data_IF_722632525871
#
_entry.id   IF_722632525871
#
_cell.length_a   1.000
_cell.length_b   1.000
_cell.length_c   1.000
_cell.angle_alpha   90.00
_cell.angle_beta   90.00
_cell.angle_gamma   90.00
#
_symmetry.space_group_name_H-M   'P 1'
#
loop_
_entity.id
_entity.type
_entity.pdbx_description
1 polymer ?
#
# COMPACT_ATOMS: atom_id res chain seq x y z
N UNK A 1 -36.49 4.93 -1.96
CA UNK A 1 -36.16 4.41 -2.91
C UNK A 1 -34.91 4.52 -2.55
N UNK A 2 -33.64 3.30 -2.65
CA UNK A 2 -32.48 3.14 -2.11
C UNK A 2 -31.91 3.65 -3.39
N UNK A 3 -30.59 4.45 -3.61
CA UNK A 3 -30.03 4.44 -4.49
C UNK A 3 -28.44 4.00 -3.40
N UNK A 4 -27.81 2.89 -3.45
CA UNK A 4 -26.54 1.94 -3.44
C UNK A 4 -26.38 2.97 -4.79
N UNK A 5 -25.19 3.87 -4.80
CA UNK A 5 -24.58 3.60 -5.97
C UNK A 5 -23.29 2.30 -5.61
N UNK A 6 -23.66 1.54 -6.62
CA UNK A 6 -22.80 0.56 -6.98
C UNK A 6 -21.84 1.48 -7.30
N UNK A 7 -20.42 1.43 -6.77
CA UNK A 7 -19.07 1.60 -7.41
C UNK A 7 -18.85 0.97 -8.60
N UNK A 8 -19.08 2.01 -9.86
CA UNK A 8 -19.04 1.46 -11.46
C UNK A 8 -17.92 0.68 -11.27
N UNK A 9 -17.62 -0.20 -11.90
CA UNK A 9 -16.05 -0.79 -12.15
C UNK A 9 -15.49 -0.16 -12.99
N UNK A 10 -14.43 0.52 -12.98
CA UNK A 10 -13.35 1.33 -13.72
C UNK A 10 -13.25 1.12 -15.12
N UNK A 11 -13.46 -0.38 -15.77
CA UNK A 11 -13.78 -0.70 -17.00
C UNK A 11 -15.06 -0.66 -17.75
N UNK A 12 -15.97 -0.37 -16.86
CA UNK A 12 -17.25 -0.02 -17.39
C UNK A 12 -17.60 1.37 -16.99
N UNK A 13 -17.07 2.01 -16.51
CA UNK A 13 -17.23 3.75 -16.43
C UNK A 13 -16.39 3.90 -17.50
N UNK A 14 -14.85 3.27 -18.28
CA UNK A 14 -14.65 3.05 -19.48
C UNK A 14 -14.91 3.50 -20.91
N UNK A 15 -16.27 1.88 -20.46
CA UNK A 15 -17.02 1.60 -21.40
C UNK A 15 -18.11 2.84 -21.96
N UNK A 16 -18.68 3.84 -20.79
CA UNK A 16 -19.30 4.25 -20.30
C UNK A 16 -18.85 5.80 -21.04
N UNK A 17 -17.51 5.95 -20.80
CA UNK A 17 -17.10 7.42 -21.35
C UNK A 17 -17.32 7.29 -22.96
N UNK A 18 -16.09 6.24 -23.56
CA UNK A 18 -16.21 5.72 -24.56
C UNK A 18 -17.80 6.32 -25.39
N UNK A 19 -18.74 5.51 -24.82
CA UNK A 19 -20.21 5.39 -25.71
C UNK A 19 -20.23 7.24 -25.29
N UNK A 20 -19.82 7.82 -24.89
CA UNK A 20 -20.34 9.07 -24.63
C UNK A 20 -19.76 9.82 -25.74
N UNK A 21 -18.28 9.49 -26.53
CA UNK A 21 -17.53 10.43 -27.19
C UNK A 21 -17.88 9.76 -28.48
N UNK A 22 -18.63 8.27 -28.56
CA UNK A 22 -19.13 8.05 -29.79
C UNK A 22 -20.25 8.57 -30.11
N UNK A 23 -20.74 9.45 -28.90
CA UNK A 23 -22.07 10.21 -29.74
C UNK A 23 -21.43 11.51 -29.92
N UNK A 24 -22.49 12.45 -31.19
CA UNK A 24 -22.53 13.47 -32.14
C UNK A 24 -21.89 14.63 -30.91
N UNK A 25 -21.31 15.36 -30.69
CA UNK A 25 -21.05 16.65 -29.89
C UNK A 25 -20.66 16.66 -28.25
N UNK A 26 -19.77 15.65 -28.37
CA UNK A 26 -19.64 15.08 -26.85
C UNK A 26 -18.23 14.85 -27.01
N UNK A 27 -17.45 15.50 -26.48
CA UNK A 27 -15.40 15.37 -26.53
C UNK A 27 -15.49 15.22 -25.06
N UNK A 28 -14.21 15.24 -24.51
CA UNK A 28 -13.45 14.91 -23.55
C UNK A 28 -14.07 16.63 -22.70
N UNK A 29 -13.81 17.45 -23.10
CA UNK A 29 -13.94 19.04 -22.24
C UNK A 29 -15.83 18.45 -21.75
N UNK A 30 -16.41 18.01 -22.36
CA UNK A 30 -18.05 17.74 -22.32
C UNK A 30 -18.49 16.59 -20.95
N UNK A 31 -17.62 15.83 -21.55
CA UNK A 31 -17.48 14.84 -20.40
C UNK A 31 -16.52 15.36 -19.10
N UNK A 32 -15.92 15.85 -18.94
CA UNK A 32 -15.33 16.63 -17.37
C UNK A 32 -16.37 17.67 -16.71
N UNK A 33 -17.13 18.82 -17.73
CA UNK A 33 -18.34 18.75 -17.33
C UNK A 33 -19.44 18.32 -16.90
N UNK A 34 -19.48 17.33 -17.76
CA UNK A 34 -20.69 16.43 -16.79
C UNK A 34 -20.61 15.79 -15.94
N UNK A 35 -19.45 14.63 -15.52
CA UNK A 35 -19.28 13.74 -14.66
C UNK A 35 -18.20 14.46 -13.58
N UNK A 36 -18.19 15.70 -13.56
CA UNK A 36 -17.48 16.38 -12.69
C UNK A 36 -15.88 15.63 -12.19
N UNK A 37 -15.47 14.79 -13.13
CA UNK A 37 -14.01 14.14 -12.97
C UNK A 37 -12.86 14.98 -14.12
N UNK A 38 -12.03 14.95 -13.47
CA UNK A 38 -11.06 15.70 -13.98
C UNK A 38 -10.51 15.37 -15.68
N UNK A 39 -10.06 16.01 -16.56
CA UNK A 39 -9.77 15.16 -17.97
C UNK A 39 -8.53 14.24 -17.92
N UNK A 40 -7.91 13.88 -17.03
CA UNK A 40 -6.62 13.26 -16.31
C UNK A 40 -7.81 11.53 -15.94
N UNK A 41 -8.48 12.04 -14.99
CA UNK A 41 -9.28 10.88 -14.71
C UNK A 41 -10.38 10.00 -15.77
N UNK A 42 -10.85 10.87 -16.37
CA UNK A 42 -11.30 10.56 -17.96
C UNK A 42 -10.38 9.54 -18.75
N UNK A 43 -9.16 10.32 -19.41
CA UNK A 43 -8.04 9.79 -19.98
C UNK A 43 -7.53 8.39 -19.46
N UNK A 44 -7.63 8.78 -17.88
CA UNK A 44 -6.98 7.23 -17.83
C UNK A 44 -7.90 6.00 -17.73
N UNK A 45 -9.42 6.20 -17.06
CA UNK A 45 -10.20 4.96 -17.67
C UNK A 45 -10.15 4.87 -19.27
N UNK A 46 -9.91 5.78 -20.40
CA UNK A 46 -10.34 5.26 -21.50
C UNK A 46 -9.36 4.32 -22.15
N UNK A 47 -8.07 4.64 -21.27
CA UNK A 47 -6.35 4.13 -21.86
C UNK A 47 -6.94 2.23 -21.10
N UNK A 48 -8.07 2.04 -20.28
CA UNK A 48 -8.07 0.75 -20.06
C UNK A 48 -8.96 -0.05 -21.43
N UNK A 49 -9.28 0.43 -21.93
CA UNK A 49 -9.90 -0.05 -23.25
C UNK A 49 -9.10 -0.57 -24.47
N UNK A 50 -7.59 -0.29 -24.22
CA UNK A 50 -6.72 -0.71 -24.78
C UNK A 50 -5.87 -2.08 -24.38
N UNK A 51 -6.42 -2.40 -23.31
CA UNK A 51 -6.24 -3.81 -22.62
C UNK A 51 -6.47 -4.68 -23.67
N UNK A 52 -5.79 -6.11 -23.95
CA UNK A 52 -5.31 -6.79 -24.71
C UNK A 52 -6.80 -7.91 -24.02
N UNK A 53 -7.24 -8.29 -25.03
CA UNK A 53 -8.42 -9.19 -24.04
C UNK A 53 -8.16 -10.22 -23.02
N UNK A 54 -7.28 -10.54 -22.88
CA UNK A 54 -6.80 -11.75 -21.37
C UNK A 54 -6.85 -10.68 -20.62
N UNK A 55 -6.05 -9.66 -20.66
CA UNK A 55 -5.83 -8.83 -19.43
C UNK A 55 -7.19 -7.58 -19.14
N UNK A 56 -7.84 -7.53 -20.19
CA UNK A 56 -9.28 -6.88 -19.75
C UNK A 56 -10.12 -7.80 -18.98
N UNK A 57 -10.43 -9.26 -19.39
CA UNK A 57 -10.65 -9.97 -18.91
C UNK A 57 -10.55 -10.45 -17.32
N UNK A 58 -8.88 -10.12 -16.92
CA UNK A 58 -8.55 -10.26 -15.83
C UNK A 58 -9.08 -9.15 -14.76
N UNK A 59 -8.80 -8.23 -15.96
CA UNK A 59 -9.04 -6.67 -15.09
C UNK A 59 -10.55 -6.72 -14.39
N UNK A 60 -11.47 -7.08 -15.17
CA UNK A 60 -12.79 -7.15 -15.05
C UNK A 60 -12.99 -8.54 -13.99
N UNK A 61 -12.42 -9.31 -13.69
CA UNK A 61 -12.67 -10.21 -12.64
C UNK A 61 -11.97 -9.87 -11.32
N UNK A 62 -11.50 -9.12 -11.19
CA UNK A 62 -10.89 -8.66 -10.65
C UNK A 62 -9.37 -8.93 -10.02
N UNK A 63 -9.10 -10.09 -10.63
CA UNK A 63 -7.80 -10.34 -10.61
C UNK A 63 -6.26 -10.00 -10.73
N UNK A 64 -6.63 -9.04 -10.93
CA UNK A 64 -5.78 -7.74 -11.38
C UNK A 64 -6.38 -6.24 -10.70
N UNK A 65 -5.42 -5.49 -10.02
CA UNK A 65 -6.16 -4.18 -9.37
C UNK A 65 -6.24 -2.98 -10.53
N UNK A 66 -6.84 -2.13 -10.30
CA UNK A 66 -6.83 -0.79 -11.54
C UNK A 66 -5.75 -0.57 -11.88
N UNK A 67 -4.53 -0.59 -10.82
CA UNK A 67 -3.33 -0.20 -10.66
C UNK A 67 -2.41 -1.28 -11.67
N UNK A 68 -2.38 -2.22 -11.58
CA UNK A 68 -1.98 -2.96 -12.81
C UNK A 68 -2.17 -2.82 -14.14
N UNK A 69 -3.95 -2.69 -14.31
CA UNK A 69 -4.77 -2.58 -15.61
C UNK A 69 -3.86 -0.92 -15.95
N UNK A 70 -3.74 -0.10 -15.59
CA UNK A 70 -3.77 1.37 -15.62
C UNK A 70 -2.06 1.10 -16.19
N UNK A 71 -1.12 0.29 -15.58
CA UNK A 71 0.59 0.41 -16.29
C UNK A 71 0.17 -0.64 -17.68
N UNK A 72 -0.26 -1.96 -17.13
CA UNK A 72 -0.30 -2.77 -18.52
C UNK A 72 -1.04 -1.69 -19.80
N UNK A 73 -2.22 -1.04 -19.54
CA UNK A 73 -3.17 -0.53 -20.45
C UNK A 73 -2.17 0.64 -21.64
N UNK A 74 -1.00 1.03 -20.90
CA UNK A 74 -0.53 2.38 -21.59
C UNK A 74 1.11 1.21 -22.50
N UNK A 75 1.01 0.29 -22.41
CA UNK A 75 2.15 -0.27 -22.96
C UNK A 75 1.45 -0.71 -24.60
N UNK A 76 2.46 -0.74 -25.58
CA UNK A 76 1.73 -1.13 -26.66
C UNK A 76 1.32 -2.67 -26.41
N UNK A 77 0.23 -3.47 -27.18
CA UNK A 77 -0.27 -4.21 -27.51
C UNK A 77 0.73 -5.44 -26.95
N UNK A 78 2.01 -5.73 -28.30
CA UNK A 78 2.83 -6.74 -28.20
C UNK A 78 3.23 -6.60 -27.12
N UNK A 79 3.26 -6.29 -26.02
CA UNK A 79 3.95 -6.03 -24.63
C UNK A 79 3.35 -6.09 -23.54
N UNK A 80 2.20 -6.41 -23.81
CA UNK A 80 0.83 -6.57 -22.61
C UNK A 80 1.10 -7.87 -21.85
N UNK A 81 1.01 -8.53 -23.18
CA UNK A 81 1.05 -10.41 -22.35
C UNK A 81 2.24 -10.50 -21.23
N UNK A 82 3.49 -10.00 -22.02
CA UNK A 82 4.69 -9.91 -21.20
C UNK A 82 4.67 -9.63 -20.03
N UNK A 83 4.15 -8.10 -20.22
CA UNK A 83 3.96 -7.80 -18.52
C UNK A 83 3.33 -8.20 -17.67
N UNK A 84 1.73 -8.60 -18.42
CA UNK A 84 0.65 -9.04 -17.57
C UNK A 84 1.16 -10.98 -16.78
N UNK A 85 2.07 -11.19 -17.77
CA UNK A 85 2.59 -12.40 -16.76
C UNK A 85 3.47 -11.96 -15.97
N UNK A 86 3.94 -10.90 -15.60
CA UNK A 86 5.01 -10.33 -14.55
C UNK A 86 3.94 -10.25 -13.02
N UNK A 87 2.99 -10.11 -13.22
CA UNK A 87 1.79 -9.79 -11.89
C UNK A 87 2.25 -10.65 -10.55
N UNK A 88 1.98 -12.32 -11.61
CA UNK A 88 2.49 -12.92 -10.64
C UNK A 88 3.59 -13.80 -10.37
N UNK A 89 3.55 -14.25 -8.66
CA UNK A 89 4.84 -15.31 -8.24
C UNK A 89 3.84 -16.16 -7.83
N UNK A 90 4.53 -17.57 -7.39
CA UNK A 90 4.44 -18.58 -6.44
C UNK A 90 5.53 -18.52 -5.66
N UNK A 91 5.19 -17.87 -4.69
CA UNK A 91 6.44 -18.58 -3.31
C UNK A 91 6.13 -19.89 -2.94
N UNK A 92 6.92 -20.27 -1.95
CA UNK A 92 7.58 -21.42 -1.44
C UNK A 92 6.47 -22.51 -0.81
N UNK A 93 5.98 -21.27 0.18
CA UNK A 93 4.53 -21.84 0.33
C UNK A 93 3.20 -21.52 0.00
N UNK A 94 2.91 -21.10 -1.02
CA UNK A 94 1.95 -20.69 -2.02
C UNK A 94 1.43 -21.77 -2.63
N UNK A 95 0.51 -22.63 -2.63
CA UNK A 95 -0.34 -23.34 -3.26
C UNK A 95 -0.83 -23.03 -4.85
N UNK A 96 -1.07 -21.78 -5.40
CA UNK A 96 -1.04 -20.78 -6.37
C UNK A 96 -0.25 -19.63 -6.68
N UNK A 97 -0.18 -19.46 -7.57
CA UNK A 97 0.52 -17.81 -7.84
C UNK A 97 -0.35 -16.52 -7.45
N UNK A 98 0.28 -15.80 -6.61
CA UNK A 98 -0.18 -14.84 -5.84
C UNK A 98 0.03 -13.21 -6.82
N UNK A 99 -0.65 -12.68 -6.75
CA UNK A 99 -0.64 -11.08 -7.49
C UNK A 99 0.01 -10.29 -6.62
N UNK A 100 1.26 -9.89 -7.38
CA UNK A 100 2.47 -9.16 -6.36
C UNK A 100 2.26 -7.93 -6.89
N UNK A 101 2.20 -6.60 -5.89
CA UNK A 101 1.88 -5.42 -5.88
C UNK A 101 2.61 -4.51 -7.29
N UNK A 102 1.81 -4.05 -7.96
CA UNK A 102 2.01 -2.95 -8.87
C UNK A 102 3.58 -2.79 -9.24
N UNK A 103 4.37 -2.17 -8.24
CA UNK A 103 5.77 -1.62 -8.46
C UNK A 103 6.73 -2.54 -9.04
N UNK A 104 6.44 -4.54 -9.16
CA UNK A 104 6.46 -5.41 -9.56
C UNK A 104 6.65 -5.37 -11.04
N UNK A 105 5.38 -4.94 -11.62
CA UNK A 105 5.44 -4.79 -13.14
C UNK A 105 6.16 -3.40 -13.50
N UNK A 106 6.05 -2.49 -13.02
CA UNK A 106 6.62 -0.85 -13.05
C UNK A 106 8.13 -1.08 -13.14
N UNK A 107 8.53 -1.87 -12.22
CA UNK A 107 10.08 -2.52 -12.41
C UNK A 107 10.89 -3.34 -13.92
N UNK A 108 9.64 -3.94 -13.89
CA UNK A 108 10.16 -4.92 -15.32
C UNK A 108 9.75 -4.10 -16.54
N UNK A 109 8.77 -3.09 -16.69
CA UNK A 109 8.33 -1.89 -17.84
C UNK A 109 9.83 -1.54 -17.66
N UNK A 110 9.90 -0.65 -16.43
CA UNK A 110 11.60 -0.01 -16.50
C UNK A 110 12.84 -0.60 -17.45
N UNK A 111 13.10 -2.25 -16.98
CA UNK A 111 14.08 -3.26 -17.61
C UNK A 111 13.66 -3.70 -18.81
N UNK A 112 12.83 -3.81 -19.75
CA UNK A 112 12.49 -4.41 -20.47
C UNK A 112 12.15 -3.58 -21.78
N UNK A 113 11.24 -2.51 -21.02
CA UNK A 113 10.79 -1.85 -22.72
C UNK A 113 11.34 0.19 -22.38
N UNK A 114 11.77 0.37 -21.07
CA UNK A 114 11.60 2.12 -21.06
C UNK A 114 13.56 2.13 -20.97
N UNK A 115 14.03 1.45 -22.27
CA UNK A 115 15.38 0.71 -22.38
C UNK A 115 16.53 2.22 -22.56
N UNK A 116 16.58 3.53 -21.84
CA UNK A 116 17.66 4.55 -21.54
C UNK A 116 18.66 4.16 -21.77
N UNK A 117 19.27 5.25 -23.10
CA UNK A 117 20.34 4.57 -23.78
C UNK A 117 21.88 5.39 -22.84
N UNK A 118 21.28 6.18 -22.76
CA UNK A 118 22.70 6.83 -21.28
C UNK A 118 22.23 5.89 -20.14
N UNK A 119 21.84 4.96 -19.50
CA UNK A 119 21.98 4.37 -18.55
C UNK A 119 22.60 2.50 -19.50
N UNK A 120 22.89 2.22 -20.37
CA UNK A 120 23.46 1.27 -21.17
C UNK A 120 25.35 1.13 -20.46
N UNK A 121 24.90 -0.17 -20.01
CA UNK A 121 26.38 -0.39 -19.58
C UNK A 121 27.76 -0.90 -20.48
N UNK A 122 27.32 -0.55 -21.71
CA UNK A 122 28.22 -0.30 -22.80
C UNK A 122 28.40 0.89 -23.85
N UNK A 123 29.82 0.97 -24.78
CA UNK A 123 29.83 1.89 -25.55
C UNK A 123 29.00 2.18 -26.88
N UNK A 124 28.06 2.99 -26.57
CA UNK A 124 27.17 3.18 -28.06
C UNK A 124 27.70 3.02 -29.48
N UNK A 125 28.84 2.87 -29.50
CA UNK A 125 28.99 3.27 -30.83
C UNK A 125 29.80 1.61 -30.80
N UNK A 126 29.99 0.93 -29.55
CA UNK A 126 30.36 -0.83 -30.01
C UNK A 126 29.36 -1.85 -31.27
N UNK A 127 29.89 -1.56 -32.36
CA UNK A 127 29.36 -2.83 -33.19
C UNK A 127 29.69 -4.33 -33.31
N UNK A 128 30.63 -4.37 -32.59
CA UNK A 128 30.62 -6.13 -32.29
C UNK A 128 30.07 -6.79 -31.36
N UNK A 129 28.92 -5.72 -30.48
CA UNK A 129 27.82 -6.73 -29.54
C UNK A 129 27.02 -7.42 -29.97
N UNK A 130 26.03 -6.84 -31.35
CA UNK A 130 25.14 -7.20 -31.83
C UNK A 130 25.40 -7.14 -33.73
N UNK A 131 26.56 -7.84 -34.60
CA UNK A 131 27.07 -7.19 -35.64
C UNK A 131 25.92 -7.29 -36.49
N UNK A 132 24.83 -8.01 -36.62
CA UNK A 132 23.29 -7.77 -37.28
C UNK A 132 22.35 -6.66 -36.75
N UNK A 133 22.61 -5.68 -35.93
CA UNK A 133 21.79 -4.63 -35.43
C UNK A 133 22.85 -3.50 -35.48
N UNK A 134 24.09 -3.80 -35.56
CA UNK A 134 25.00 -2.34 -35.96
C UNK A 134 24.90 -1.75 -34.34
N UNK A 135 25.77 -0.23 -34.24
CA UNK A 135 26.36 0.88 -33.62
C UNK A 135 24.81 1.39 -33.08
N UNK A 136 24.73 1.23 -31.84
CA UNK A 136 23.65 1.74 -31.03
C UNK A 136 23.52 3.42 -31.42
N UNK A 137 24.48 4.00 -31.14
CA UNK A 137 24.35 5.69 -31.91
C UNK A 137 24.21 6.02 -33.23
N UNK A 138 24.50 5.28 -33.97
CA UNK A 138 23.54 5.44 -35.11
C UNK A 138 22.11 4.36 -35.64
N UNK A 139 21.98 4.13 -34.67
CA UNK A 139 20.70 3.37 -34.59
C UNK A 139 19.58 3.49 -35.20
N UNK A 140 18.52 3.38 -36.19
CA UNK A 140 17.52 3.77 -36.26
C UNK A 140 16.41 3.94 -35.81
N UNK A 141 16.48 2.71 -34.65
CA UNK A 141 15.36 2.25 -34.04
C UNK A 141 15.90 2.80 -32.11
N UNK A 142 15.94 4.06 -32.09
CA UNK A 142 16.47 4.72 -30.79
C UNK A 142 15.30 6.46 -31.05
N UNK A 143 14.86 6.41 -30.02
CA UNK A 143 14.05 7.73 -29.54
C UNK A 143 14.55 8.73 -30.81
N UNK A 144 15.71 8.97 -30.52
CA UNK A 144 16.39 9.85 -30.57
C UNK A 144 16.96 10.13 -32.31
N UNK A 145 16.62 9.08 -33.00
CA UNK A 145 16.85 9.34 -34.44
C UNK A 145 16.31 10.07 -34.90
N UNK A 146 14.81 10.40 -34.64
CA UNK A 146 13.66 10.61 -35.06
C UNK A 146 12.82 11.42 -34.20
N UNK A 147 13.84 12.54 -33.42
CA UNK A 147 13.35 13.07 -32.74
C UNK A 147 11.87 13.74 -32.79
N UNK A 148 11.59 14.16 -34.20
CA UNK A 148 10.51 15.08 -34.28
C UNK A 148 8.89 13.79 -33.66
N UNK A 149 9.19 12.63 -34.15
CA UNK A 149 8.54 11.53 -33.67
C UNK A 149 8.21 11.31 -32.28
N UNK A 150 9.24 12.04 -31.85
CA UNK A 150 9.25 11.30 -30.24
C UNK A 150 9.61 12.58 -29.04
N UNK A 151 8.91 13.85 -29.51
CA UNK A 151 9.26 14.79 -28.55
C UNK A 151 8.89 14.77 -27.14
N UNK A 152 7.47 13.74 -27.39
CA UNK A 152 6.95 13.74 -25.40
C UNK A 152 8.18 12.62 -25.41
N UNK A 153 9.02 12.10 -24.99
CA UNK A 153 9.48 10.95 -24.39
C UNK A 153 11.14 11.42 -24.00
N UNK A 154 11.55 11.58 -23.05
CA UNK A 154 12.43 12.15 -22.19
C UNK A 154 13.46 11.16 -22.66
N UNK A 155 14.85 11.91 -22.77
CA UNK A 155 16.11 10.98 -23.11
C UNK A 155 15.94 10.01 -24.54
N UNK A 156 17.10 9.92 -25.30
CA UNK A 156 17.19 8.76 -25.99
C UNK A 156 17.19 7.29 -25.44
N UNK A 157 16.33 6.67 -26.12
CA UNK A 157 15.51 5.65 -25.13
C UNK A 157 16.00 3.99 -27.09
N UNK A 158 16.16 3.19 -26.58
CA UNK A 158 16.24 1.98 -27.15
C UNK A 158 14.53 1.41 -27.63
N UNK A 159 14.66 1.04 -28.62
CA UNK A 159 13.24 0.79 -29.04
C UNK A 159 13.23 -1.05 -29.57
N UNK A 160 13.76 -1.33 -29.40
CA UNK A 160 14.46 -3.20 -29.65
C UNK A 160 14.89 -3.80 -28.29
N UNK A 161 14.06 -3.97 -27.12
CA UNK A 161 14.34 -4.52 -26.11
C UNK A 161 15.03 -5.99 -26.41
N UNK A 162 14.77 -6.96 -26.96
CA UNK A 162 15.36 -7.98 -27.51
C UNK A 162 17.14 -7.36 -28.00
N UNK A 163 17.46 -6.72 -28.68
CA UNK A 163 18.77 -6.89 -29.29
C UNK A 163 19.38 -5.89 -28.26
N UNK A 164 18.37 -4.60 -27.27
CA UNK A 164 19.32 -4.00 -26.25
C UNK A 164 20.00 -5.19 -25.20
N UNK A 165 19.23 -5.80 -24.85
CA UNK A 165 19.53 -7.53 -24.12
C UNK A 165 20.69 -8.24 -24.64
N UNK A 166 20.77 -8.38 -25.42
CA UNK A 166 21.42 -9.50 -26.06
C UNK A 166 23.05 -8.57 -26.35
N UNK A 167 23.25 -6.99 -26.66
CA UNK A 167 24.26 -6.67 -26.51
C UNK A 167 25.11 -6.43 -25.16
N UNK A 168 23.59 -5.99 -23.93
CA UNK A 168 24.21 -6.24 -22.32
C UNK A 168 24.82 -7.77 -21.96
N UNK A 169 24.00 -8.61 -22.66
CA UNK A 169 24.83 -10.08 -22.52
C UNK A 169 26.29 -10.32 -22.91
N UNK A 170 26.10 -10.14 -24.19
CA UNK A 170 27.73 -9.63 -25.21
C UNK A 170 28.72 -9.29 -24.37
N UNK A 171 28.38 -7.93 -23.70
CA UNK A 171 29.46 -6.97 -22.84
C UNK A 171 29.55 -7.45 -21.91
N UNK A 172 28.56 -8.42 -20.86
CA UNK A 172 28.61 -8.48 -19.53
C UNK A 172 29.71 -10.25 -20.06
N UNK A 173 29.43 -10.85 -20.92
CA UNK A 173 30.83 -12.18 -21.34
C UNK A 173 31.79 -11.48 -22.03
N UNK A 174 32.08 -10.64 -22.83
CA UNK A 174 33.57 -9.86 -22.61
C UNK A 174 33.99 -9.08 -21.54
N UNK A 175 33.73 -8.70 -20.46
CA UNK A 175 33.91 -8.07 -19.23
C UNK A 175 34.39 -9.27 -18.53
N UNK A 176 33.75 -10.34 -18.75
CA UNK A 176 33.95 -11.62 -17.69
C UNK A 176 35.40 -12.19 -18.22
N UNK A 177 35.56 -12.12 -19.62
CA UNK A 177 36.61 -12.15 -20.42
C UNK A 177 38.01 -11.84 -19.59
N UNK A 178 37.60 -10.25 -19.68
CA UNK A 178 38.65 -9.42 -19.88
C UNK A 178 39.19 -9.32 -18.15
N UNK A 179 37.85 -9.18 -17.03
CA UNK A 179 38.44 -9.20 -15.74
C UNK A 179 38.03 -10.47 -15.17
N UNK A 180 38.51 -11.35 -15.10
CA UNK A 180 38.03 -12.53 -14.13
C UNK A 180 38.18 -12.27 -12.93
N UNK A 181 38.86 -11.40 -12.19
CA UNK A 181 38.67 -11.04 -10.68
C UNK A 181 37.97 -10.82 -10.63
N UNK A 182 36.53 -9.72 -11.53
CA UNK A 182 35.37 -9.34 -10.87
C UNK A 182 34.48 -10.76 -10.07
N UNK A 183 34.23 -10.22 -8.90
CA UNK A 183 32.68 -10.65 -8.58
C UNK A 183 31.57 -10.87 -8.97
N UNK A 184 31.03 -12.22 -9.59
CA UNK A 184 29.76 -12.15 -10.06
C UNK A 184 28.78 -12.16 -9.35
N UNK A 185 27.73 -10.69 -9.49
CA UNK A 185 26.22 -10.47 -8.46
C UNK A 185 25.27 -10.81 -9.02
N UNK A 186 24.80 -11.26 -8.62
CA UNK A 186 22.63 -10.95 -8.63
C UNK A 186 22.07 -10.29 -8.06
N UNK A 187 21.02 -8.83 -8.26
CA UNK A 187 20.81 -8.22 -7.70
C UNK A 187 19.13 -7.87 -7.96
N UNK A 188 18.82 -9.49 -8.09
CA UNK A 188 17.89 -9.88 -8.28
C UNK A 188 17.56 -10.97 -8.36
N UNK A 189 16.08 -11.51 -6.85
CA UNK A 189 15.90 -12.93 -6.66
C UNK A 189 15.96 -14.10 -7.47
N UNK A 190 16.45 -14.86 -7.68
CA UNK A 190 15.75 -16.42 -8.30
C UNK A 190 15.89 -17.24 -7.77
N UNK A 191 15.15 -18.26 -8.32
CA UNK A 191 14.81 -19.66 -7.89
C UNK A 191 16.32 -20.46 -7.55
N UNK A 192 16.47 -21.17 -6.64
CA UNK A 192 17.81 -21.22 -6.39
C UNK A 192 18.28 -22.87 -7.74
N UNK A 193 17.47 -23.11 -8.13
CA UNK A 193 17.75 -24.06 -9.78
C UNK A 193 17.54 -23.13 -11.13
N UNK A 194 17.71 -22.00 -11.10
CA UNK A 194 17.97 -20.94 -12.02
C UNK A 194 19.18 -20.25 -11.70
N UNK A 195 19.72 -19.90 -10.05
CA UNK A 195 20.28 -19.65 -10.07
C UNK A 195 21.66 -20.33 -10.64
N UNK A 196 22.92 -19.44 -11.06
CA UNK A 196 24.25 -19.81 -11.82
C UNK A 196 25.50 -19.91 -10.75
N UNK A 197 25.76 -21.17 -10.82
CA UNK A 197 27.47 -21.54 -9.80
C UNK A 197 28.15 -20.71 -10.05
N UNK A 198 28.52 -19.96 -8.77
CA UNK A 198 29.62 -19.19 -8.34
C UNK A 198 29.19 -17.79 -8.69
N UNK A 199 27.98 -17.34 -8.77
CA UNK A 199 27.28 -15.96 -8.49
C UNK A 199 26.66 -15.64 -7.12
N UNK A 200 26.93 -14.80 -6.36
CA UNK A 200 26.50 -14.07 -5.06
C UNK A 200 25.29 -13.63 -5.34
N UNK A 201 23.78 -14.03 -4.81
CA UNK A 201 22.96 -13.87 -4.71
C UNK A 201 22.51 -12.41 -3.80
N UNK A 202 21.62 -11.35 -4.15
CA UNK A 202 21.98 -9.90 -3.05
C UNK A 202 21.17 -10.39 -1.44
N UNK A 203 21.46 -11.14 -1.06
CA UNK A 203 22.07 -11.16 0.44
C UNK A 203 22.99 -11.90 0.95
N UNK A 204 23.95 -12.21 0.05
CA UNK A 204 25.30 -12.83 0.50
C UNK A 204 26.07 -11.45 -0.03
N UNK A 205 26.14 -10.02 -0.09
CA UNK A 205 26.90 -9.41 -0.11
C UNK A 205 26.11 -8.03 0.45
N UNK A 206 27.13 -6.97 0.49
CA UNK A 206 26.52 -5.56 0.93
C UNK A 206 27.54 -4.33 0.09
N UNK A 207 26.52 -3.42 -0.74
CA UNK A 207 26.61 -2.32 -1.61
C UNK A 207 27.20 -1.71 -0.85
N UNK A 208 28.37 -1.32 -1.48
CA UNK A 208 29.23 0.31 -0.59
C UNK A 208 29.01 0.87 -2.08
N UNK A 209 28.70 2.26 -1.19
CA UNK A 209 28.97 3.46 -1.89
C UNK A 209 29.86 4.06 -2.27
N UNK A 210 30.28 3.93 -4.08
CA UNK A 210 31.63 4.31 -4.75
C UNK A 210 31.75 5.62 -3.96
N UNK A 211 33.03 6.34 -3.56
CA UNK A 211 33.75 7.43 -3.11
C UNK A 211 33.53 8.43 -4.57
N UNK A 212 33.50 9.49 -4.25
CA UNK A 212 33.85 10.11 -5.69
C UNK A 212 34.89 10.45 -6.08
N UNK A 213 35.85 9.95 -5.28
CA UNK A 213 37.41 9.85 -5.23
C UNK A 213 38.12 8.72 -6.33
N UNK A 214 38.45 8.60 -6.95
CA UNK A 214 39.46 7.54 -7.34
C UNK A 214 40.12 7.03 -6.51
N UNK A 215 40.89 7.87 -5.58
CA UNK A 215 42.20 7.61 -4.28
C UNK A 215 41.20 7.15 -3.00
N UNK A 216 40.26 7.58 -2.65
CA UNK A 216 39.69 7.29 -1.56
C UNK A 216 40.36 5.75 -1.13
N UNK A 217 40.37 5.87 0.21
CA UNK A 217 40.85 4.49 0.94
C UNK A 217 39.47 3.33 0.69
N UNK A 218 39.58 2.09 0.66
CA UNK A 218 38.15 1.38 0.72
C UNK A 218 37.32 1.52 1.83
N UNK A 219 36.65 1.85 1.81
CA UNK A 219 35.75 1.42 2.97
C UNK A 219 35.93 0.11 3.86
N UNK A 220 36.21 -0.20 3.43
CA UNK A 220 36.32 -1.83 4.57
C UNK A 220 37.81 -2.68 3.52
N UNK A 221 38.12 -3.78 4.31
CA UNK A 221 39.53 -4.34 4.19
C UNK A 221 39.23 -5.38 2.44
N UNK A 222 37.11 -6.09 2.76
CA UNK A 222 37.09 -6.89 2.42
C UNK A 222 36.41 -6.65 1.18
N UNK A 223 36.39 -5.24 0.81
CA UNK A 223 36.23 -4.80 -0.62
C UNK A 223 36.76 -4.86 -1.77
N UNK A 224 35.70 -5.54 -2.70
CA UNK A 224 35.52 -6.09 -4.08
C UNK A 224 35.02 -5.61 -5.20
N UNK A 225 35.63 -5.46 -5.67
CA UNK A 225 34.87 -4.69 -7.33
C UNK A 225 33.82 -5.99 -8.05
N UNK A 226 32.89 -5.80 -8.12
CA UNK A 226 31.74 -6.71 -8.71
C UNK A 226 31.32 -6.56 -9.97
N UNK A 227 30.53 -7.42 -10.63
CA UNK A 227 30.02 -6.79 -11.76
C UNK A 227 28.52 -7.87 -11.68
N UNK A 228 27.25 -7.11 -11.48
CA UNK A 228 26.16 -7.29 -12.13
C UNK A 228 26.12 -7.71 -13.41
N UNK A 229 25.55 -9.43 -13.38
CA UNK A 229 25.59 -10.36 -14.64
C UNK A 229 24.07 -10.73 -14.26
N UNK A 230 23.11 -10.25 -13.42
CA UNK A 230 22.07 -10.42 -14.02
C UNK A 230 20.66 -10.02 -12.21
N UNK A 231 19.99 -8.74 -13.52
CA UNK A 231 18.96 -7.97 -12.51
C UNK A 231 18.85 -6.51 -13.28
N UNK A 232 18.46 -5.61 -12.05
CA UNK A 232 18.01 -4.44 -12.29
C UNK A 232 19.99 -3.81 -12.35
N UNK A 233 20.41 -3.12 -13.45
CA UNK A 233 21.30 -2.70 -13.58
C UNK A 233 22.75 -4.00 -14.59
N UNK A 234 22.16 -4.65 -14.54
CA UNK A 234 23.30 -5.67 -15.74
C UNK A 234 23.94 -5.30 -16.45
N UNK A 235 25.64 -5.55 -16.59
CA UNK A 235 26.38 -5.20 -16.77
C UNK A 235 27.00 -3.82 -16.21
N UNK A 236 26.72 -2.85 -15.42
CA UNK A 236 27.50 -1.90 -14.34
C UNK A 236 28.54 -2.83 -13.44
N UNK A 237 29.63 -2.50 -12.92
CA UNK A 237 30.29 -2.49 -12.06
C UNK A 237 30.25 -1.80 -10.65
N UNK A 238 29.78 -2.56 -10.10
CA UNK A 238 29.70 -2.06 -8.49
C UNK A 238 30.68 -2.30 -7.30
N UNK A 239 30.88 -1.54 -6.40
CA UNK A 239 31.44 -2.07 -5.04
C UNK A 239 30.86 -2.70 -4.31
N UNK A 240 31.35 -3.70 -3.94
CA UNK A 240 30.63 -4.61 -2.56
C UNK A 240 31.28 -5.30 -1.78
N UNK A 241 31.01 -5.38 -0.03
CA UNK A 241 31.61 -6.03 0.88
C UNK A 241 31.01 -7.71 0.77
N UNK A 242 31.38 -8.53 0.66
CA UNK A 242 31.49 -9.78 0.63
C UNK A 242 31.68 -10.77 2.10
N UNK A 243 32.14 -10.06 3.03
CA UNK A 243 31.94 -10.87 4.30
C UNK A 243 30.75 -10.09 5.00
N UNK A 244 30.29 -11.47 5.58
CA UNK A 244 29.02 -11.50 6.38
C UNK A 244 29.64 -11.00 7.91
N UNK A 245 30.62 -11.26 8.19
CA UNK A 245 31.15 -11.02 8.96
C UNK A 245 32.41 -9.63 9.49
N UNK A 246 32.52 -8.53 8.33
CA UNK A 246 32.93 -7.58 7.82
C UNK A 246 32.75 -6.67 9.84
N UNK A 247 34.22 -6.25 10.46
CA UNK A 247 34.76 -5.61 11.64
C UNK A 247 33.92 -4.19 11.29
N UNK A 248 33.83 -3.59 10.30
CA UNK A 248 33.31 -2.72 9.94
C UNK A 248 31.56 -1.93 9.77
N UNK A 249 31.15 -3.44 9.09
CA UNK A 249 29.67 -3.10 8.50
C UNK A 249 28.75 -3.78 9.69
N UNK A 250 29.43 -4.45 10.07
CA UNK A 250 28.73 -5.75 11.69
C UNK A 250 29.61 -6.00 12.63
N UNK A 251 30.06 -4.68 13.56
CA UNK A 251 30.92 -4.63 14.94
C UNK A 251 30.59 -5.49 15.81
N UNK A 252 28.85 -5.26 16.07
CA UNK A 252 28.46 -6.21 17.02
C UNK A 252 28.62 -7.48 16.49
N UNK A 253 28.46 -7.82 15.79
CA UNK A 253 28.16 -9.58 15.17
C UNK A 253 29.82 -10.30 15.55
N UNK A 254 30.65 -9.21 15.02
CA UNK A 254 32.13 -9.52 15.24
C UNK A 254 32.14 -9.67 17.08
N UNK A 255 32.34 -8.45 17.73
CA UNK A 255 32.28 -8.37 19.39
C UNK A 255 31.48 -9.72 19.96
N UNK A 256 30.24 -10.07 19.29
CA UNK A 256 29.77 -11.62 20.08
C UNK A 256 30.52 -12.71 19.36
N UNK A 257 30.72 -12.61 18.41
CA UNK A 257 31.71 -13.55 17.84
C UNK A 257 33.13 -14.06 18.74
N UNK A 258 33.77 -12.99 18.96
CA UNK A 258 35.17 -12.88 19.57
C UNK A 258 34.25 -13.24 21.05
N UNK A 259 33.05 -12.48 21.61
CA UNK A 259 32.84 -13.22 23.35
C UNK A 259 32.92 -14.53 22.83
N UNK A 260 32.29 -14.79 22.00
CA UNK A 260 31.75 -16.52 22.09
C UNK A 260 33.25 -17.56 22.20
N UNK A 261 34.18 -16.91 21.11
CA UNK A 261 35.21 -17.44 21.76
C UNK A 261 36.32 -17.21 22.82
N UNK A 262 35.67 -15.88 23.37
CA UNK A 262 36.54 -15.68 25.01
C UNK A 262 35.54 -17.05 25.95
N UNK A 263 34.87 -16.58 25.72
CA UNK A 263 33.84 -17.58 26.92
C UNK A 263 34.36 -19.18 26.88
N UNK A 264 34.22 -19.60 25.39
CA UNK A 264 34.44 -20.83 25.48
C UNK A 264 35.68 -21.06 23.94
N UNK A 265 37.05 -20.78 24.28
CA UNK A 265 37.95 -21.18 23.61
C UNK A 265 38.14 -22.54 23.10
N UNK A 266 38.30 -22.62 21.75
CA UNK A 266 38.84 -23.99 21.00
C UNK A 266 40.13 -24.44 21.88
N UNK A 267 40.09 -25.75 21.94
CA UNK A 267 41.16 -26.14 22.59
C UNK A 267 42.20 -26.21 21.50
N UNK A 268 43.41 -26.06 21.85
CA UNK A 268 44.52 -26.19 21.23
C UNK A 268 46.02 -26.89 21.43
N UNK A 269 46.39 -27.69 20.53
CA UNK A 269 47.32 -28.54 20.81
C UNK A 269 48.69 -27.64 21.96
N UNK A 270 49.05 -28.15 22.69
CA UNK A 270 49.99 -27.47 23.80
C UNK A 270 51.15 -27.30 22.81
N UNK A 271 52.21 -26.64 22.49
CA UNK A 271 53.08 -26.74 22.13
C UNK A 271 54.75 -27.82 22.46
N UNK A 272 55.30 -28.70 21.81
CA UNK A 272 55.58 -29.50 22.43
C UNK A 272 57.26 -29.15 22.74
N UNK A 273 57.76 -29.66 24.20
CA UNK A 273 58.77 -29.05 24.89
C UNK A 273 60.02 -29.56 24.39
N UNK A 274 61.57 -29.28 24.00
CA UNK A 274 62.19 -29.45 22.95
C UNK A 274 63.29 -30.45 23.66
N UNK A 275 62.73 -31.02 24.88
CA UNK A 275 63.24 -31.80 26.00
C UNK A 275 61.85 -33.13 25.98
N UNK A 276 61.21 -33.59 25.77
CA UNK A 276 60.14 -34.89 25.32
C UNK A 276 60.25 -35.71 25.37
N UNK A 277 60.12 -36.49 26.13
CA UNK A 277 59.92 -38.32 25.82
C UNK A 277 58.70 -38.61 25.32
N UNK A 278 58.81 -40.29 24.42
CA UNK A 278 57.59 -40.62 23.60
C UNK A 278 56.43 -40.87 24.40
N UNK A 279 56.77 -40.93 25.51
CA UNK A 279 55.78 -40.91 26.14
C UNK A 279 54.65 -39.83 26.81
N UNK A 280 55.87 -38.93 27.48
CA UNK A 280 55.17 -37.39 27.14
C UNK A 280 54.33 -36.64 25.73
N UNK A 281 54.86 -37.48 24.84
CA UNK A 281 54.02 -36.52 23.58
C UNK A 281 53.09 -37.14 23.40
N UNK A 282 52.83 -38.38 23.42
CA UNK A 282 51.64 -39.52 23.89
C UNK A 282 50.50 -39.21 24.51
N UNK A 283 50.92 -38.70 26.04
CA UNK A 283 50.34 -38.27 27.12
C UNK A 283 49.42 -36.86 26.64
N UNK A 284 50.21 -35.79 26.17
CA UNK A 284 50.20 -34.72 25.26
C UNK A 284 48.95 -34.49 24.33
N UNK A 285 49.14 -35.64 23.26
CA UNK A 285 47.79 -36.00 22.39
C UNK A 285 46.63 -36.61 22.47
N UNK A 286 46.70 -37.48 23.89
CA UNK A 286 45.74 -38.58 24.15
C UNK A 286 45.12 -36.82 25.37
N UNK A 287 45.05 -35.85 26.22
CA UNK A 287 45.02 -34.82 26.82
C UNK A 287 44.33 -34.00 25.51
N UNK A 288 45.39 -33.56 24.41
CA UNK A 288 44.26 -32.83 23.79
C UNK A 288 42.82 -33.30 22.79
N UNK A 289 43.05 -34.83 22.56
CA UNK A 289 41.71 -35.06 22.29
C UNK A 289 40.65 -35.23 22.82
N UNK A 290 41.00 -35.47 24.45
CA UNK A 290 39.97 -35.08 25.50
C UNK A 290 39.50 -34.08 25.58
N UNK A 291 40.14 -32.93 25.02
CA UNK A 291 39.67 -31.45 25.50
C UNK A 291 38.87 -31.08 24.11
N UNK A 292 39.06 -31.87 22.83
CA UNK A 292 38.61 -31.46 21.98
C UNK A 292 37.03 -32.32 22.14
N UNK A 293 37.25 -33.61 22.86
CA UNK A 293 36.01 -34.10 22.15
C UNK A 293 34.92 -33.51 23.65
N UNK A 294 35.47 -33.21 24.99
CA UNK A 294 34.57 -32.69 25.70
C UNK A 294 34.20 -30.98 25.31
N UNK A 295 35.19 -30.44 24.34
CA UNK A 295 34.30 -28.68 23.77
C UNK A 295 33.02 -29.34 22.71
N UNK A 296 33.82 -29.96 22.01
CA UNK A 296 32.41 -30.72 20.60
C UNK A 296 31.52 -31.00 21.61
N UNK A 297 31.51 -31.92 22.41
CA UNK A 297 30.15 -32.33 23.25
C UNK A 297 29.24 -31.02 23.97
N UNK A 298 30.51 -30.10 24.39
CA UNK A 298 29.86 -28.56 25.12
C UNK A 298 29.04 -27.77 24.21
N UNK A 299 29.83 -27.81 23.08
CA UNK A 299 29.09 -27.19 21.96
C UNK A 299 27.91 -27.54 21.35
N UNK A 300 27.46 -29.07 21.27
CA UNK A 300 25.97 -29.79 20.67
C UNK A 300 25.19 -29.10 21.49
N UNK A 301 25.48 -29.35 23.32
CA UNK A 301 25.10 -28.99 24.05
C UNK A 301 24.26 -27.16 23.97
N UNK A 302 25.25 -26.54 23.80
CA UNK A 302 24.68 -25.40 23.65
C UNK A 302 23.71 -25.01 22.33
N UNK A 303 24.37 -25.95 21.39
CA UNK A 303 23.28 -25.57 20.01
C UNK A 303 22.05 -26.22 20.36
N UNK A 304 22.00 -27.11 21.02
CA UNK A 304 20.36 -27.78 21.72
C UNK A 304 19.68 -27.05 22.08
N UNK A 305 20.32 -26.23 22.92
CA UNK A 305 19.81 -25.31 24.13
C UNK A 305 19.36 -23.99 23.59
N UNK A 306 20.18 -23.58 22.16
CA UNK A 306 19.66 -22.45 21.27
C UNK A 306 18.49 -22.82 20.61
N UNK A 307 18.09 -24.01 19.85
CA UNK A 307 17.42 -24.81 19.13
C UNK A 307 16.00 -24.44 19.53
N UNK A 308 15.84 -25.12 21.15
CA UNK A 308 15.11 -25.30 22.06
C UNK A 308 14.48 -24.20 22.34
N UNK A 309 15.38 -22.81 22.51
CA UNK A 309 14.77 -21.45 22.95
C UNK A 309 14.32 -20.87 22.16
N UNK A 310 14.93 -20.76 21.02
CA UNK A 310 14.07 -20.66 19.39
C UNK A 310 12.91 -21.34 19.23
N UNK A 311 12.66 -22.42 19.19
CA UNK A 311 10.99 -23.30 19.12
C UNK A 311 10.30 -22.66 20.24
N UNK A 312 10.72 -22.33 21.44
CA UNK A 312 9.45 -21.69 22.17
C UNK A 312 9.09 -20.54 22.08
N UNK A 313 10.35 -19.40 21.93
CA UNK A 313 9.85 -18.19 20.86
C UNK A 313 9.16 -18.21 20.14
N UNK A 314 9.34 -19.13 19.53
CA UNK A 314 8.52 -19.27 17.68
C UNK A 314 6.91 -19.95 18.04
N UNK A 315 6.56 -20.59 18.98
CA UNK A 315 5.33 -20.99 19.75
C UNK A 315 4.56 -19.98 20.43
N UNK A 316 5.43 -18.90 21.19
CA UNK A 316 4.66 -17.64 22.28
C UNK A 316 4.16 -16.79 21.04
N UNK A 317 5.39 -16.70 19.70
CA UNK A 317 4.68 -15.41 18.88
C UNK A 317 3.63 -16.13 18.12
N UNK A 318 3.76 -17.77 18.01
CA UNK A 318 1.93 -18.08 17.04
C UNK A 318 1.29 -18.04 18.12
N UNK A 319 1.31 -18.24 19.59
CA UNK A 319 -0.02 -18.46 20.28
C UNK A 319 -0.35 -16.57 20.22
N UNK A 320 0.95 -15.76 20.23
CA UNK A 320 0.09 -14.54 20.59
C UNK A 320 -0.26 -13.90 19.15
N UNK A 321 0.02 -14.39 18.02
CA UNK A 321 -0.98 -13.86 17.10
C UNK A 321 -1.91 -14.74 16.77
N UNK A 322 -2.31 -16.00 17.17
CA UNK A 322 -3.79 -16.39 16.92
C UNK A 322 -4.54 -15.98 18.12
N UNK A 323 -3.78 -15.02 19.47
CA UNK A 323 -4.38 -14.54 20.41
C UNK A 323 -5.07 -13.42 19.69
N UNK A 324 -4.39 -12.28 18.60
CA UNK A 324 -4.52 -11.13 18.29
C UNK A 324 -5.30 -11.32 17.33
N UNK A 325 -5.56 -12.59 16.52
CA UNK A 325 -6.43 -12.51 15.17
C UNK A 325 -7.74 -13.30 16.05
N UNK A 326 -7.55 -13.98 17.07
CA UNK A 326 -9.17 -14.26 17.45
C UNK A 326 -9.75 -13.18 18.51
N UNK A 327 -9.00 -12.17 19.10
CA UNK A 327 -9.43 -11.02 19.33
C UNK A 327 -9.87 -9.63 18.23
N UNK A 328 -9.47 -9.62 17.28
CA UNK A 328 -9.88 -9.09 16.24
C UNK A 328 -11.20 -9.38 15.67
N UNK A 329 -10.84 -10.75 15.07
CA UNK A 329 -12.20 -11.58 14.72
C UNK A 329 -13.51 -10.90 15.73
N UNK A 330 -13.39 -10.82 16.92
CA UNK A 330 -14.33 -10.88 18.23
C UNK A 330 -14.94 -9.30 17.89
N UNK A 331 -13.86 -8.37 17.79
CA UNK A 331 -14.41 -7.32 17.82
C UNK A 331 -15.09 -6.67 16.89
N UNK A 332 -15.02 -7.49 15.09
CA UNK A 332 -15.23 -7.42 14.06
C UNK A 332 -16.52 -7.90 14.08
N UNK A 333 -16.60 -9.07 14.75
CA UNK A 333 -18.40 -9.96 14.90
C UNK A 333 -19.04 -8.70 15.66
N UNK A 334 -18.45 -8.05 16.57
CA UNK A 334 -19.62 -7.24 17.76
C UNK A 334 -19.47 -5.92 17.11
N UNK A 335 -19.08 -5.46 15.74
CA UNK A 335 -19.06 -4.31 15.15
C UNK A 335 -20.57 -4.95 14.22
N UNK A 336 -20.03 -5.99 13.26
CA UNK A 336 -21.52 -6.39 12.54
C UNK A 336 -22.34 -6.86 13.03
N UNK A 337 -22.84 -7.46 14.39
CA UNK A 337 -23.84 -7.14 15.45
C UNK A 337 -24.52 -5.72 15.76
N UNK A 338 -23.32 -4.83 16.19
CA UNK A 338 -23.66 -3.79 16.12
C UNK A 338 -24.61 -3.09 14.58
N UNK A 339 -24.18 -2.96 13.94
CA UNK A 339 -24.78 -2.81 12.82
C UNK A 339 -25.56 -3.20 12.19
N UNK A 340 -25.40 -4.58 12.22
CA UNK A 340 -27.02 -5.67 11.97
C UNK A 340 -29.09 -5.32 13.08
N UNK A 341 -27.98 -5.17 14.00
CA UNK A 341 -28.87 -4.54 15.04
C UNK A 341 -29.60 -2.86 15.12
N UNK A 342 -28.60 -2.49 14.59
CA UNK A 342 -28.89 -0.58 14.49
C UNK A 342 -30.19 0.01 14.18
N UNK A 343 -30.87 0.81 15.08
CA UNK A 343 -32.13 1.16 14.83
C UNK A 343 -32.01 2.40 13.66
N UNK A 344 -33.01 2.61 13.10
CA UNK A 344 -33.24 3.46 11.90
C UNK A 344 -33.43 4.84 12.79
N UNK A 345 -33.76 4.84 14.13
CA UNK A 345 -33.65 6.16 14.82
C UNK A 345 -32.99 5.68 16.17
N UNK A 346 -32.10 7.15 16.96
CA UNK A 346 -31.38 6.68 17.95
C UNK A 346 -32.23 6.67 18.97
N UNK A 347 -32.54 6.17 20.70
CA UNK A 347 -33.06 6.88 21.20
C UNK A 347 -31.84 7.40 22.11
N UNK A 348 -32.20 8.66 23.36
CA UNK A 348 -31.86 9.33 23.65
C UNK A 348 -30.08 8.69 23.87
N UNK A 349 -29.92 7.42 24.70
CA UNK A 349 -28.70 6.67 25.11
C UNK A 349 -27.88 6.72 24.08
N UNK A 350 -28.45 5.70 23.00
CA UNK A 350 -27.92 5.89 21.82
C UNK A 350 -27.21 6.91 21.07
N UNK A 351 -27.72 8.24 21.40
CA UNK A 351 -27.53 9.19 20.92
C UNK A 351 -26.25 9.99 21.29
N UNK A 352 -26.40 9.69 22.42
CA UNK A 352 -25.70 9.90 23.38
C UNK A 352 -23.95 9.22 22.93
N UNK A 353 -24.39 7.94 22.66
CA UNK A 353 -22.82 7.14 22.85
C UNK A 353 -22.48 7.23 21.08
N UNK A 354 -23.50 7.60 20.38
CA UNK A 354 -23.19 8.25 18.89
C UNK A 354 -22.05 9.51 19.09
N UNK A 355 -22.68 10.92 19.80
CA UNK A 355 -22.21 11.14 19.43
C UNK A 355 -20.94 11.97 20.53
N UNK A 356 -20.73 10.88 21.79
CA UNK A 356 -19.39 11.06 22.33
C UNK A 356 -18.71 10.37 21.26
N UNK A 357 -18.99 9.64 20.88
CA UNK A 357 -18.03 8.90 19.32
C UNK A 357 -17.61 9.72 18.48
N UNK A 358 -18.41 10.21 18.13
CA UNK A 358 -17.93 11.50 17.22
C UNK A 358 -16.88 12.56 17.37
N UNK A 359 -17.16 13.13 19.03
CA UNK A 359 -16.49 13.86 19.57
C UNK A 359 -14.87 13.47 19.35
N UNK A 360 -14.37 11.93 19.81
CA UNK A 360 -13.27 11.03 19.69
C UNK A 360 -12.56 11.01 18.17
N UNK A 361 -13.49 11.46 17.00
CA UNK A 361 -12.92 11.11 15.34
C UNK A 361 -12.93 12.36 15.00
N UNK A 362 -12.91 13.62 15.57
CA UNK A 362 -12.20 14.76 15.42
C UNK A 362 -12.05 15.53 16.32
N UNK A 363 -10.37 15.00 16.80
CA UNK A 363 -10.03 15.98 17.87
C UNK A 363 -9.54 17.51 17.34
N UNK A 364 -9.76 18.21 16.41
CA UNK A 364 -9.15 19.09 15.75
C UNK A 364 -9.72 20.33 15.03
N UNK A 365 -11.06 19.49 14.67
CA UNK A 365 -12.04 20.43 13.86
C UNK A 365 -12.54 21.89 14.20
N UNK A 366 -13.42 21.58 15.75
CA UNK A 366 -14.29 22.67 15.79
C UNK A 366 -14.59 22.50 17.59
N UNK A 367 -13.72 21.72 18.14
CA UNK A 367 -13.91 21.77 19.92
C UNK A 367 -13.86 23.04 20.57
N UNK A 368 -12.64 23.87 20.11
CA UNK A 368 -13.02 24.81 20.73
C UNK A 368 -14.20 25.95 21.16
N UNK A 369 -14.79 26.27 19.88
CA UNK A 369 -15.99 26.74 19.84
C UNK A 369 -17.30 26.82 20.42
N UNK A 370 -17.40 25.15 20.36
CA UNK A 370 -18.23 24.30 21.40
C UNK A 370 -17.90 24.08 22.73
N UNK A 371 -16.80 23.96 23.23
CA UNK A 371 -16.29 23.99 24.80
C UNK A 371 -16.54 25.21 25.00
N UNK A 372 -15.94 26.48 24.18
CA UNK A 372 -15.99 27.27 24.93
C UNK A 372 -17.46 28.23 25.48
N UNK A 373 -18.61 27.46 24.72
CA UNK A 373 -20.33 27.94 24.88
C UNK A 373 -20.65 27.48 26.08
N UNK A 374 -20.34 26.09 26.54
CA UNK A 374 -20.42 25.31 28.04
C UNK A 374 -19.50 25.96 29.03
N UNK A 375 -18.36 26.12 28.53
CA UNK A 375 -17.23 27.00 29.53
C UNK A 375 -17.82 28.38 30.20
N UNK A 376 -19.31 28.10 31.36
CA UNK A 376 -19.39 29.21 31.87
C UNK A 376 -18.17 29.86 32.66
N UNK A 377 -18.16 30.93 32.23
CA UNK A 377 -17.37 32.23 32.82
C UNK A 377 -16.09 31.81 33.73
N UNK A 378 -15.98 30.64 34.02
CA UNK A 378 -14.62 30.56 34.81
C UNK A 378 -13.40 30.17 33.89
N UNK A 379 -12.68 30.79 34.05
CA UNK A 379 -11.02 31.15 33.58
C UNK A 379 -10.46 30.23 33.71
N UNK A 380 -10.67 30.03 35.15
CA UNK A 380 -9.72 29.20 35.92
C UNK A 380 -9.93 27.22 35.93
N UNK A 381 -11.08 27.13 35.20
CA UNK A 381 -10.90 25.22 35.20
C UNK A 381 -9.75 24.70 34.62
N UNK A 382 -9.21 23.67 34.89
CA UNK A 382 -7.87 23.41 34.53
C UNK A 382 -8.48 21.60 33.86
N UNK A 383 -9.83 22.25 32.92
CA UNK A 383 -10.68 21.18 31.96
C UNK A 383 -9.91 21.21 30.31
N UNK A 384 -10.29 20.43 29.50
CA UNK A 384 -9.68 20.50 28.57
C UNK A 384 -10.91 20.27 27.45
N UNK A 385 -11.08 21.51 26.58
CA UNK A 385 -12.14 21.59 25.57
C UNK A 385 -13.06 19.94 25.52
N UNK A 386 -12.46 18.60 25.50
CA UNK A 386 -12.95 17.64 24.98
C UNK A 386 -13.59 17.24 26.78
N UNK A 387 -13.07 17.66 27.66
CA UNK A 387 -13.85 17.31 29.07
C UNK A 387 -14.38 18.15 28.87
N UNK A 388 -15.21 19.46 28.88
CA UNK A 388 -16.00 20.25 28.99
C UNK A 388 -17.43 20.22 27.88
N UNK A 389 -16.81 19.57 26.89
CA UNK A 389 -17.79 18.97 25.96
C UNK A 389 -18.53 17.92 26.51
N UNK A 390 -17.95 16.76 26.30
CA UNK A 390 -17.76 15.59 27.18
C UNK A 390 -19.02 15.95 28.52
N UNK A 391 -18.81 16.66 29.44
CA UNK A 391 -19.61 16.54 30.71
C UNK A 391 -21.03 17.62 29.92
N UNK A 392 -21.02 18.35 29.33
CA UNK A 392 -21.84 18.97 28.72
C UNK A 392 -23.13 17.67 27.97
N UNK A 393 -22.44 17.23 27.29
CA UNK A 393 -23.34 16.41 26.64
C UNK A 393 -24.04 14.98 27.75
N UNK A 394 -23.34 14.90 29.10
CA UNK A 394 -23.25 14.07 29.85
C UNK A 394 -24.60 14.59 30.71
N UNK A 395 -24.96 16.15 30.91
CA UNK A 395 -25.44 16.50 31.75
C UNK A 395 -26.84 17.02 30.95
N UNK A 396 -26.82 17.34 29.30
CA UNK A 396 -27.99 17.46 28.51
C UNK A 396 -29.01 16.29 28.52
N UNK A 397 -30.42 17.08 28.87
CA UNK A 397 -31.42 16.71 28.97
C UNK A 397 -31.83 15.89 27.82
N UNK A 398 -32.98 14.77 27.44
CA UNK A 398 -33.10 13.81 27.15
C UNK A 398 -33.66 14.52 25.37
N UNK A 399 -34.61 15.45 25.71
CA UNK A 399 -35.07 16.10 24.38
C UNK A 399 -34.28 17.27 23.82
N UNK A 400 -33.60 17.41 24.71
CA UNK A 400 -32.20 18.42 23.90
C UNK A 400 -31.20 17.43 23.26
N UNK A 401 -30.80 16.85 23.67
CA UNK A 401 -29.58 15.96 22.32
C UNK A 401 -29.90 16.23 20.91
N UNK A 402 -30.66 16.26 20.20
CA UNK A 402 -30.96 16.40 19.03
C UNK A 402 -30.55 17.94 18.57
N UNK A 403 -30.79 18.44 19.47
CA UNK A 403 -30.50 20.25 18.99
C UNK A 403 -28.56 20.34 19.56
N UNK A 404 -27.91 19.29 20.45
CA UNK A 404 -26.72 19.29 20.74
C UNK A 404 -26.04 18.73 19.35
N UNK A 405 -26.57 17.86 18.89
CA UNK A 405 -26.10 17.20 17.30
C UNK A 405 -25.65 18.18 16.70
N UNK A 406 -27.15 19.05 16.21
CA UNK A 406 -26.55 19.74 15.70
C UNK A 406 -25.92 21.07 15.23
N UNK A 407 -25.58 21.81 17.06
CA UNK A 407 -24.60 22.61 17.11
C UNK A 407 -23.37 21.55 16.48
N UNK A 408 -23.03 20.64 17.16
CA UNK A 408 -21.86 19.76 17.10
C UNK A 408 -21.56 19.84 15.24
N UNK A 409 -22.50 19.85 14.36
CA UNK A 409 -22.42 19.65 13.16
C UNK A 409 -22.36 20.84 12.54
N UNK A 410 -23.00 21.96 13.17
CA UNK A 410 -23.32 23.25 12.34
C UNK A 410 -22.36 24.20 13.08
N UNK A 411 -21.51 24.16 14.41
CA UNK A 411 -20.81 25.76 14.49
C UNK A 411 -19.72 25.78 14.02
N UNK A 412 -19.03 24.65 12.65
CA UNK A 412 -17.79 25.55 11.51
C UNK A 412 -18.76 25.76 10.52
N UNK A 413 -20.16 25.81 10.21
CA UNK A 413 -20.47 26.17 9.24
C UNK A 413 -21.21 27.72 9.42
N UNK A 414 -21.07 28.35 10.70
CA UNK A 414 -21.29 29.38 11.21
C UNK A 414 -21.02 30.57 10.09
N UNK A 415 -19.76 30.60 9.97
CA UNK A 415 -18.89 31.52 9.05
C UNK A 415 -19.96 32.46 7.94
N UNK A 416 -19.57 32.95 7.07
CA UNK A 416 -19.72 33.60 6.05
C UNK A 416 -19.16 32.47 4.86
N UNK A 417 -19.77 32.04 3.77
CA UNK A 417 -19.35 30.82 3.24
C UNK A 417 -18.40 32.27 1.95
N UNK A 418 -17.65 31.49 0.97
CA UNK A 418 -16.88 31.81 0.19
C UNK A 418 -17.70 32.34 -1.15
N UNK A 419 -17.37 33.11 -1.91
CA UNK A 419 -18.06 33.04 -3.14
C UNK A 419 -18.07 31.82 -3.81
N UNK A 420 -19.14 30.81 -4.29
CA UNK A 420 -19.35 30.01 -5.14
C UNK A 420 -19.07 28.10 -3.94
N UNK A 421 -19.46 28.80 -2.83
CA UNK A 421 -19.07 27.95 -1.67
C UNK A 421 -20.30 26.70 -1.16
N UNK A 422 -20.52 25.69 -1.28
CA UNK A 422 -21.88 25.44 -0.61
C UNK A 422 -22.44 25.42 0.99
N UNK A 423 -23.48 26.38 0.82
CA UNK A 423 -23.74 26.77 2.29
C UNK A 423 -24.63 25.58 3.12
N UNK A 424 -23.68 25.00 3.82
CA UNK A 424 -24.94 23.67 4.35
C UNK A 424 -25.56 24.64 5.36
N UNK A 425 -25.29 25.61 6.48
CA UNK A 425 -25.85 26.57 7.17
C UNK A 425 -27.61 26.79 6.78
N UNK A 426 -27.22 27.76 5.56
CA UNK A 426 -28.26 27.70 4.64
C UNK A 426 -29.36 26.80 4.21
N UNK A 427 -29.30 25.41 3.92
CA UNK A 427 -29.22 24.31 3.27
C UNK A 427 -30.18 23.73 4.80
N UNK A 428 -29.62 23.85 5.49
CA UNK A 428 -29.75 23.19 7.53
C UNK A 428 -31.60 24.14 7.47
N UNK A 429 -31.10 25.66 7.26
CA UNK A 429 -32.18 26.55 7.57
C UNK A 429 -33.07 25.90 6.74
N UNK A 430 -33.41 26.10 5.71
CA UNK A 430 -34.15 25.49 4.99
C UNK A 430 -34.86 24.06 5.00
N UNK A 431 -34.08 23.14 5.06
CA UNK A 431 -34.46 21.65 5.44
C UNK A 431 -35.74 21.72 6.82
N UNK A 432 -35.22 22.54 7.81
CA UNK A 432 -35.81 22.39 9.11
C UNK A 432 -36.80 23.73 9.72
N UNK A 433 -37.14 24.37 8.34
CA UNK A 433 -38.13 25.32 8.26
C UNK A 433 -39.47 25.12 8.60
N UNK A 434 -40.66 25.67 9.74
CA UNK A 434 -41.36 24.86 9.87
C UNK A 434 -42.32 25.37 8.57
N UNK A 435 -43.58 24.11 8.92
CA UNK A 435 -44.31 24.21 7.22
C UNK A 435 -45.20 25.71 7.15
N UNK A 436 -44.89 26.96 6.49
CA UNK A 436 -45.84 27.66 6.49
C UNK A 436 -46.92 27.90 6.29
N UNK A 437 -47.75 28.11 6.98
CA UNK A 437 -49.46 28.35 6.75
C UNK A 437 -49.67 29.25 5.72
N UNK A 438 -50.88 29.25 4.88
CA UNK A 438 -50.99 29.60 3.47
C UNK A 438 -52.02 30.75 4.08
N UNK A 439 -51.69 32.11 3.47
CA UNK A 439 -52.55 33.32 4.02
C UNK A 439 -53.07 33.83 3.59
N UNK A 440 -54.88 33.58 3.48
CA UNK A 440 -56.03 33.98 2.45
C UNK A 440 -56.03 35.57 1.95
N UNK A 441 -56.07 36.00 1.28
CA UNK A 441 -56.40 37.26 0.62
C UNK A 441 -57.91 37.81 0.82
N UNK A 442 -58.08 39.09 1.06
CA UNK A 442 -59.39 39.67 1.67
C UNK A 442 -59.83 40.20 0.18
N UNK A 443 -61.26 40.36 0.17
CA UNK A 443 -62.35 41.22 -0.65
C UNK A 443 -63.83 40.86 -0.06
N UNK A 444 -64.31 42.16 -0.34
CA UNK A 444 -65.24 42.67 0.03
C UNK A 444 -66.59 42.36 0.64
N UNK A 445 -66.52 43.67 1.49
CA UNK A 445 -68.54 43.89 1.89
C UNK A 445 -69.52 43.28 0.86
N UNK A 446 -70.60 43.16 1.27
CA UNK A 446 -72.12 43.78 1.54
C UNK A 446 -73.19 42.89 2.51
N UNK A 447 -73.51 43.82 2.79
CA UNK A 447 -75.02 43.61 3.65
C UNK A 447 -76.15 42.44 3.12
N UNK A 448 -76.70 41.88 4.43
CA UNK A 448 -77.18 42.21 5.87
C UNK A 448 -78.11 41.22 5.90
N UNK A 449 -78.55 40.78 7.36
CA UNK A 449 -80.06 40.22 7.96
C UNK A 449 -79.80 38.87 8.12
N UNK A 450 -80.48 39.65 9.61
CA UNK A 450 -80.72 38.18 10.59
C UNK A 450 -81.13 36.78 10.48
N UNK A 451 -80.45 35.58 11.45
CA UNK A 451 -81.23 34.59 11.89
C UNK A 451 -82.73 34.56 12.11
N UNK A 452 -83.51 33.71 12.00
CA UNK A 452 -83.28 32.52 12.67
C UNK A 452 -83.60 30.44 12.70
N UNK A 453 -83.26 30.10 13.40
CA UNK A 453 -84.02 28.79 14.51
C UNK A 453 -85.60 27.91 13.24
N UNK A 454 -85.04 26.43 13.44
CA UNK A 454 -85.64 25.77 14.51
C UNK A 454 -85.85 24.42 14.30
N UNK A 455 -85.52 23.27 14.74
CA UNK A 455 -85.77 22.62 15.79
C UNK A 455 -86.28 21.31 15.90
N UNK A 456 -85.91 20.33 17.14
CA UNK A 456 -86.90 19.26 17.18
C UNK A 456 -85.89 18.18 16.73
N UNK A 457 -84.92 17.77 17.32
CA UNK A 457 -84.64 16.35 17.92
C UNK A 457 -85.97 15.10 18.42
N UNK A 458 -85.66 13.90 18.44
CA UNK A 458 -85.94 12.28 17.77
C UNK A 458 -86.96 11.89 18.63
N UNK A 459 -87.32 10.31 18.65
CA UNK A 459 -85.95 9.15 18.92
C UNK A 459 -86.23 7.84 18.40
N UNK A 460 -85.63 7.13 19.05
CA UNK A 460 -85.53 5.55 19.23
C UNK A 460 -85.70 4.81 18.05
N UNK A 461 -84.73 3.18 18.57
CA UNK A 461 -84.65 2.11 18.82
C UNK A 461 -83.85 0.99 17.89
N UNK A 462 -82.85 1.03 18.58
CA UNK A 462 -82.10 -0.40 18.22
C UNK A 462 -82.60 -1.93 18.32
N UNK A 463 -82.35 -2.69 17.40
CA UNK A 463 -81.90 -4.12 18.07
C UNK A 463 -81.84 -4.66 16.60
N UNK A 464 -80.27 -5.61 16.42
CA UNK A 464 -79.84 -6.92 16.72
C UNK A 464 -80.47 -8.24 16.93
N UNK A 465 -80.57 -8.81 15.68
CA UNK A 465 -79.78 -10.32 15.96
C UNK A 465 -79.98 -11.12 14.92
N UNK A 466 -78.28 -12.39 14.69
CA UNK A 466 -78.05 -13.29 14.42
C UNK A 466 -78.76 -14.29 13.40
N UNK A 467 -77.62 -14.67 12.80
CA UNK A 467 -78.25 -16.77 12.68
C UNK A 467 -78.38 -16.38 11.27
N UNK A 468 -78.22 -17.45 10.32
CA UNK A 468 -76.78 -18.53 10.18
C UNK A 468 -76.96 -19.49 8.95
N UNK A 469 -76.26 -20.25 8.42
CA UNK A 469 -76.22 -21.47 7.39
C UNK A 469 -76.73 -21.24 5.74
N UNK A 470 -75.73 -21.57 5.05
CA UNK A 470 -75.40 -22.83 4.23
C UNK A 470 -74.26 -22.71 3.87
#
# INVERSE_FOLDING_TARGET
>A
MDSQRLDVHPYEEARGFQRLLDMPGYDVAALVLKSNKSASHIYARLSLLQLIPDVAQAFVEERITASHANLIARLPQEHQAAAFEQCWRKDWNDKEPHLLPAKHVTAWIETNLYLALADAPFDLEDIGLNPAAGACATCPRRSGFNTSLFADVQGDQCLDGLCYQSKVAAYIDRELATRPQLVQIETTWRPAKEQRPGILPKHSYRELDTPDNPDAEPPCPNTKSALIVFGRHAGKTITVCTDDHCPVHDPATVARLAKQEADNPAPVMEPATEEETEEEAEQREAEYEQRRTEHEVEQQRRDEERKTEYERQQKEYEAEQKRREKLSKARTATFERILDKAPAMFTAAQLRIFLRLLVHIDPYSFLEEVASHFAGNDENAQQTDEEIVLAALDNTADEKLTGFALRLALTDHVGIPMENEPDPLSEAEAAFAPPQLKASKPKKTSKSEETPMTVKAPPKKSAVKKQKVA
#
